data_IF_248686544788
#
_entry.id   IF_248686544788
#
_cell.length_a   1.000
_cell.length_b   1.000
_cell.length_c   1.000
_cell.angle_alpha   90.00
_cell.angle_beta   90.00
_cell.angle_gamma   90.00
#
_symmetry.space_group_name_H-M   'P 1'
#
loop_
_entity.id
_entity.type
_entity.pdbx_description
1 polymer ?
#
# COMPACT_ATOMS: atom_id res chain seq x y z
N UNK A 1 11.62 21.37 -6.03
CA UNK A 1 11.59 22.73 -5.51
C UNK A 1 10.94 22.36 -4.10
N UNK A 2 11.67 22.60 -2.96
CA UNK A 2 11.10 22.35 -1.43
C UNK A 2 9.43 23.27 -1.74
N UNK A 3 8.37 22.67 -1.21
CA UNK A 3 7.20 23.75 -1.14
C UNK A 3 6.83 23.94 0.55
N UNK A 4 7.23 25.47 0.43
CA UNK A 4 8.13 25.81 2.07
C UNK A 4 6.25 26.10 2.82
N UNK A 5 5.22 25.59 2.17
CA UNK A 5 4.03 25.84 3.12
C UNK A 5 3.63 24.37 3.75
N UNK A 6 3.67 23.56 2.68
CA UNK A 6 3.57 22.23 3.34
C UNK A 6 4.95 21.59 4.63
N UNK A 7 6.07 22.28 4.20
CA UNK A 7 7.27 21.74 5.33
C UNK A 7 6.63 22.18 6.61
N UNK A 8 6.13 23.69 6.17
CA UNK A 8 5.59 24.49 7.41
C UNK A 8 4.47 23.42 8.34
N UNK A 9 3.67 23.57 7.48
CA UNK A 9 2.41 22.21 8.15
C UNK A 9 2.65 21.24 8.79
N UNK A 10 3.72 19.87 7.62
CA UNK A 10 4.09 19.16 8.29
C UNK A 10 5.06 18.86 9.90
N UNK A 11 6.02 20.15 9.79
CA UNK A 11 6.95 20.32 11.33
C UNK A 11 6.35 21.29 12.12
N UNK A 12 5.31 22.31 12.38
CA UNK A 12 5.10 23.09 12.94
C UNK A 12 4.72 22.75 14.17
N UNK A 13 3.67 21.42 14.54
CA UNK A 13 3.47 20.78 15.69
C UNK A 13 4.38 19.23 15.90
N UNK A 14 5.24 19.62 16.23
CA UNK A 14 6.63 18.54 16.13
C UNK A 14 5.83 16.89 15.37
N UNK A 15 5.74 16.33 16.41
CA UNK A 15 5.71 14.51 15.56
C UNK A 15 4.15 14.35 15.49
N UNK A 16 3.22 15.55 15.95
CA UNK A 16 1.87 14.96 15.86
C UNK A 16 1.54 14.60 14.00
N UNK A 17 1.89 14.74 12.76
CA UNK A 17 1.92 14.04 11.56
C UNK A 17 2.44 12.44 11.48
N UNK A 18 3.12 12.16 12.42
CA UNK A 18 3.67 10.34 12.73
C UNK A 18 2.67 9.72 13.20
N UNK A 19 1.64 10.70 14.27
CA UNK A 19 0.62 9.78 15.12
C UNK A 19 -0.59 9.72 13.80
N UNK A 20 -0.57 10.99 12.90
CA UNK A 20 -1.64 10.97 12.24
C UNK A 20 -1.11 9.73 10.36
N UNK A 21 0.52 10.03 10.65
CA UNK A 21 0.30 8.93 9.51
C UNK A 21 0.40 7.55 9.51
N UNK A 22 0.78 7.13 11.38
CA UNK A 22 0.28 5.98 11.43
C UNK A 22 -1.12 5.32 11.17
N UNK A 23 -1.65 5.77 11.11
CA UNK A 23 -3.03 6.12 11.09
C UNK A 23 -3.78 5.88 9.51
N UNK A 24 -3.68 6.68 8.79
CA UNK A 24 -3.49 6.82 7.62
C UNK A 24 -3.33 6.05 6.40
N UNK A 25 -2.01 5.16 6.90
CA UNK A 25 -1.42 4.06 6.27
C UNK A 25 -2.16 3.02 5.66
N UNK A 26 -2.86 2.85 7.10
CA UNK A 26 -3.89 1.43 7.06
C UNK A 26 -5.40 1.60 5.64
N UNK A 27 -5.65 2.68 5.60
CA UNK A 27 -6.14 3.12 4.39
C UNK A 27 -6.05 3.27 2.93
N UNK A 28 -4.40 3.05 3.20
CA UNK A 28 -3.69 3.40 1.36
C UNK A 28 -3.19 4.50 1.43
N UNK A 29 -2.91 5.19 2.42
CA UNK A 29 -2.37 6.77 2.09
C UNK A 29 -0.90 6.71 2.58
N UNK A 30 -0.45 7.65 2.44
CA UNK A 30 1.58 8.43 2.95
C UNK A 30 1.35 9.65 2.85
N UNK A 31 1.71 10.24 4.18
CA UNK A 31 2.31 12.01 4.11
C UNK A 31 3.52 11.83 4.32
N UNK A 32 4.31 12.37 3.73
CA UNK A 32 5.79 12.81 3.65
C UNK A 32 6.33 13.81 3.01
N UNK A 33 7.44 13.90 2.79
CA UNK A 33 8.01 15.21 2.72
C UNK A 33 7.41 16.17 1.87
N UNK A 34 7.13 15.55 0.37
CA UNK A 34 6.83 15.80 -0.69
C UNK A 34 5.02 15.91 -0.84
N UNK A 35 4.32 15.48 0.11
CA UNK A 35 3.20 15.70 -0.46
C UNK A 35 2.20 14.52 0.36
N UNK A 36 0.62 13.94 0.17
CA UNK A 36 0.13 13.18 0.37
C UNK A 36 -0.09 12.31 -1.12
N UNK A 37 0.33 10.83 -0.52
CA UNK A 37 0.44 9.69 -1.50
C UNK A 37 -0.54 8.77 -1.29
N UNK A 38 -0.88 7.96 -2.14
CA UNK A 38 -1.52 7.00 -2.86
C UNK A 38 -0.83 5.80 -2.60
N UNK A 39 -0.68 4.55 -2.20
CA UNK A 39 -0.40 3.69 -2.22
C UNK A 39 -0.76 2.58 -2.62
N UNK A 40 -0.22 1.55 -3.28
CA UNK A 40 -0.30 0.54 -4.41
C UNK A 40 0.91 -0.30 -3.49
N UNK A 41 -0.04 -1.11 -2.65
CA UNK A 41 0.96 -2.27 -2.24
C UNK A 41 1.51 -2.97 -2.69
N UNK A 42 0.52 -3.71 -4.22
CA UNK A 42 0.77 -4.82 -5.21
C UNK A 42 2.47 -4.41 -5.49
N UNK A 43 2.50 -3.03 -6.19
CA UNK A 43 4.07 -2.31 -6.51
C UNK A 43 4.88 -2.52 -4.90
N UNK A 44 4.63 -1.80 -3.86
CA UNK A 44 5.69 -1.77 -2.84
C UNK A 44 6.61 -2.84 -2.24
N UNK A 45 6.14 -4.07 -2.23
CA UNK A 45 7.19 -5.25 -2.18
C UNK A 45 8.05 -5.66 -3.36
N UNK A 46 8.17 -4.94 -4.87
CA UNK A 46 9.31 -4.31 -5.42
C UNK A 46 10.31 -3.13 -5.47
N UNK A 47 8.88 -2.42 -5.65
CA UNK A 47 9.07 -0.95 -6.12
C UNK A 47 8.78 0.12 -4.98
N UNK A 48 9.26 0.37 -3.91
CA UNK A 48 8.69 1.45 -2.47
C UNK A 48 8.11 2.73 -3.18
N UNK A 49 8.94 3.40 -4.18
CA UNK A 49 8.71 4.32 -5.00
C UNK A 49 7.99 4.22 -6.29
N UNK A 50 8.14 3.49 -6.79
CA UNK A 50 6.60 2.99 -7.96
C UNK A 50 5.54 2.60 -7.40
N UNK A 51 5.22 2.55 -6.07
CA UNK A 51 3.93 2.19 -5.51
C UNK A 51 3.62 3.52 -5.08
N UNK A 52 4.15 4.75 -4.78
CA UNK A 52 3.03 6.26 -4.75
C UNK A 52 3.04 6.32 -5.70
N UNK A 53 1.98 7.45 -5.37
CA UNK A 53 1.24 8.41 -6.37
C UNK A 53 0.58 9.43 -5.73
N UNK A 54 1.49 10.54 -6.13
CA UNK A 54 1.52 11.77 -5.59
C UNK A 54 -0.27 12.32 -5.56
N UNK A 55 -0.56 12.96 -4.74
CA UNK A 55 -2.25 13.15 -4.48
C UNK A 55 -2.25 14.70 -4.16
N UNK A 56 -1.15 15.32 -3.78
CA UNK A 56 -1.91 16.58 -3.29
C UNK A 56 -0.32 17.21 -2.62
N UNK A 57 -0.40 18.48 -2.74
CA UNK A 57 0.48 19.06 -1.39
C UNK A 57 0.01 20.77 -0.96
N UNK A 58 -1.81 20.64 -1.09
CA UNK A 58 -2.21 21.03 -0.43
C UNK A 58 -2.59 20.57 1.26
N UNK A 59 -1.85 21.56 2.06
CA UNK A 59 -2.39 20.82 3.54
C UNK A 59 -3.85 20.87 3.83
N UNK A 60 -4.79 21.67 3.53
CA UNK A 60 -6.01 21.79 3.83
C UNK A 60 -6.91 20.86 2.95
N UNK A 61 -6.04 20.53 1.85
CA UNK A 61 -7.36 19.50 0.97
C UNK A 61 -7.06 18.18 1.51
N UNK A 62 -5.48 18.00 2.08
CA UNK A 62 -5.11 17.10 3.16
C UNK A 62 -5.84 16.73 4.17
N UNK A 63 -5.93 17.89 4.81
CA UNK A 63 -7.07 17.47 5.93
C UNK A 63 -8.14 17.43 6.20
N UNK A 64 -9.00 17.74 4.87
CA UNK A 64 -10.45 17.73 4.44
C UNK A 64 -10.85 16.28 3.83
N UNK A 65 -9.31 15.89 3.47
CA UNK A 65 -9.75 14.74 2.73
C UNK A 65 -10.16 13.46 3.85
N UNK A 66 -8.81 13.64 5.00
CA UNK A 66 -8.95 12.75 5.93
C UNK A 66 -9.71 12.86 7.10
N UNK A 67 -10.42 14.05 7.08
CA UNK A 67 -11.74 14.46 7.68
C UNK A 67 -11.09 15.04 9.39
N UNK A 68 -9.82 15.64 9.04
CA UNK A 68 -9.21 16.86 10.23
C UNK A 68 -10.02 18.09 9.96
N UNK A 69 -10.03 19.02 10.95
CA UNK A 69 -10.67 20.54 11.45
C UNK A 69 -9.18 20.92 10.58
N UNK A 70 -9.27 21.73 9.67
CA UNK A 70 -8.09 22.56 8.83
C UNK A 70 -8.06 23.52 9.10
N UNK A 71 -9.39 24.56 9.57
CA UNK A 71 -9.29 25.98 10.31
C UNK A 71 -8.63 25.83 11.66
N UNK A 72 -9.22 24.78 13.05
CA UNK A 72 -8.95 24.34 14.08
C UNK A 72 -7.37 24.80 13.86
N UNK A 73 -6.73 23.79 12.82
CA UNK A 73 -5.60 23.43 13.23
C UNK A 73 -4.52 24.89 12.56
N UNK A 74 -4.82 26.13 12.20
CA UNK A 74 -4.50 26.96 11.65
C UNK A 74 -4.61 28.10 12.80
N UNK A 75 -5.56 28.31 13.74
CA UNK A 75 -5.94 28.93 15.25
C UNK A 75 -4.61 28.70 16.04
N UNK A 76 -4.05 27.10 15.80
CA UNK A 76 -3.18 26.31 16.53
C UNK A 76 -4.02 26.06 18.15
N UNK A 77 -3.25 25.65 18.80
CA UNK A 77 -3.72 24.56 20.30
C UNK A 77 -2.93 24.92 21.32
N UNK A 78 -3.71 25.14 22.60
CA UNK A 78 -2.93 26.18 23.46
C UNK A 78 -2.39 24.47 24.45
N UNK A 79 -2.51 23.77 24.44
CA UNK A 79 -1.62 22.35 24.74
C UNK A 79 -1.63 21.45 23.79
N UNK A 80 -0.52 19.98 24.29
CA UNK A 80 -1.01 18.80 23.65
C UNK A 80 -1.80 18.27 23.81
N UNK A 81 -2.66 18.66 24.54
CA UNK A 81 -3.96 17.55 25.05
C UNK A 81 -5.14 17.97 23.86
N UNK A 82 -5.00 19.30 23.88
CA UNK A 82 -6.14 19.32 22.30
C UNK A 82 -5.51 19.16 21.30
N UNK A 83 -4.03 19.62 21.25
CA UNK A 83 -3.18 19.15 19.97
C UNK A 83 -3.32 17.80 19.59
N UNK A 84 -3.43 16.71 20.70
CA UNK A 84 -3.66 15.07 20.43
C UNK A 84 -5.29 14.78 20.15
N UNK A 85 -5.96 15.93 21.21
CA UNK A 85 -7.88 15.21 20.58
C UNK A 85 -7.93 16.01 19.13
N UNK A 86 -7.70 17.15 18.35
CA UNK A 86 -7.81 17.56 17.50
C UNK A 86 -7.07 15.86 16.01
N UNK A 87 -6.25 15.55 15.97
CA UNK A 87 -5.67 14.32 15.94
C UNK A 87 -6.40 13.06 15.88
N UNK A 88 -7.12 12.81 17.02
CA UNK A 88 -7.71 11.55 16.87
C UNK A 88 -9.29 12.04 17.06
N UNK A 89 -9.79 13.18 16.61
CA UNK A 89 -11.07 12.78 16.32
C UNK A 89 -11.23 13.17 14.65
N UNK A 90 -10.20 12.67 14.16
CA UNK A 90 -10.27 12.00 12.60
C UNK A 90 -11.40 10.67 12.65
N UNK A 91 -12.06 10.69 11.56
CA UNK A 91 -13.05 9.40 11.76
C UNK A 91 -12.20 8.34 11.14
N UNK A 92 -11.39 8.33 11.10
CA UNK A 92 -9.74 7.30 10.33
C UNK A 92 -9.36 6.57 11.70
N UNK A 93 -9.40 7.46 12.74
CA UNK A 93 -8.40 6.91 14.03
C UNK A 93 -9.03 5.73 14.40
N UNK A 94 -8.11 4.40 15.02
CA UNK A 94 -8.55 3.42 15.00
C UNK A 94 -7.15 3.47 16.20
N UNK A 95 -7.99 2.87 17.43
CA UNK A 95 -6.92 2.61 18.59
C UNK A 95 -5.71 1.19 18.78
N UNK A 96 -6.69 0.74 18.17
CA UNK A 96 -5.78 -1.33 17.77
C UNK A 96 -4.15 -0.61 16.81
N UNK A 97 -4.48 0.70 16.28
CA UNK A 97 -3.36 0.63 15.65
C UNK A 97 -1.68 1.43 16.29
N UNK A 98 -2.34 2.06 17.58
CA UNK A 98 -1.56 1.95 18.65
C UNK A 98 -0.52 1.06 19.83
N UNK A 99 -1.88 0.24 19.98
CA UNK A 99 -1.33 -0.40 20.54
C UNK A 99 -0.46 -1.73 20.38
N UNK A 100 -0.13 -2.24 19.28
CA UNK A 100 1.05 -2.95 18.34
C UNK A 100 2.25 -2.23 18.57
N UNK A 101 2.14 -0.80 18.39
CA UNK A 101 3.63 0.00 18.22
C UNK A 101 4.48 -0.17 19.73
N UNK A 102 3.60 -0.06 20.48
CA UNK A 102 4.39 -0.56 21.91
C UNK A 102 5.11 -1.96 22.22
N UNK A 103 4.72 -3.30 20.97
CA UNK A 103 5.23 -4.48 20.92
C UNK A 103 6.44 -4.64 20.00
N UNK A 104 6.82 -3.80 19.50
CA UNK A 104 7.62 -4.08 18.18
C UNK A 104 8.83 -3.82 18.10
N UNK A 105 9.91 -4.41 18.28
CA UNK A 105 11.21 -4.00 18.59
C UNK A 105 12.09 -3.01 17.89
N UNK A 106 11.63 -2.51 16.71
CA UNK A 106 11.93 -2.13 15.68
C UNK A 106 10.95 -1.33 15.51
N UNK A 107 9.91 -0.70 16.20
CA UNK A 107 8.90 0.62 16.54
C UNK A 107 8.99 1.14 17.19
N UNK A 108 9.57 0.28 18.82
CA UNK A 108 10.11 1.05 20.07
C UNK A 108 11.17 1.61 20.05
N UNK A 109 12.21 1.08 19.25
CA UNK A 109 13.42 2.46 19.05
C UNK A 109 13.16 3.38 18.29
N UNK A 110 11.72 3.75 17.26
CA UNK A 110 11.33 4.64 16.56
C UNK A 110 10.59 5.60 17.86
N UNK A 111 9.54 5.35 18.42
CA UNK A 111 9.32 5.64 19.62
C UNK A 111 10.82 6.50 20.68
N UNK A 112 11.18 5.77 20.91
CA UNK A 112 12.47 6.40 21.62
C UNK A 112 12.83 7.37 21.29
N UNK A 113 13.01 7.81 20.30
CA UNK A 113 13.25 8.90 19.12
C UNK A 113 12.09 9.97 19.01
N UNK A 114 11.43 9.89 19.43
CA UNK A 114 9.97 10.70 19.80
C UNK A 114 9.03 11.05 20.65
N UNK A 115 10.12 11.66 21.47
CA UNK A 115 9.28 12.10 22.77
C UNK A 115 7.20 12.32 22.44
N UNK A 116 7.01 13.54 21.92
CA UNK A 116 5.89 13.47 22.02
C UNK A 116 5.32 12.59 21.37
N UNK A 117 5.43 11.63 20.15
CA UNK A 117 4.66 10.20 19.84
C UNK A 117 4.79 9.56 21.14
N UNK A 118 5.81 9.48 21.67
CA UNK A 118 5.81 7.89 22.77
C UNK A 118 4.59 8.80 23.68
N UNK A 119 4.79 9.72 24.74
CA UNK A 119 3.93 10.09 25.31
C UNK A 119 2.49 10.00 24.80
N UNK A 120 2.07 10.48 23.55
CA UNK A 120 0.71 10.12 22.93
C UNK A 120 0.67 9.00 23.12
N UNK A 121 1.32 7.88 22.68
CA UNK A 121 0.90 6.32 22.81
C UNK A 121 0.77 5.89 24.14
N UNK A 122 1.85 6.40 24.91
CA UNK A 122 2.27 5.27 26.38
C UNK A 122 1.30 6.06 27.69
N UNK A 123 1.12 7.51 27.75
CA UNK A 123 0.34 7.89 28.50
C UNK A 123 -0.70 8.51 28.14
N UNK A 124 -1.20 9.45 27.27
CA UNK A 124 -2.00 10.16 27.06
C UNK A 124 -3.03 9.68 26.08
N UNK A 125 -3.05 8.70 25.13
CA UNK A 125 -3.88 8.01 24.56
C UNK A 125 -4.62 6.90 25.71
N UNK A 126 -4.10 5.89 26.48
CA UNK A 126 -4.36 5.19 27.52
C UNK A 126 -4.99 5.65 28.67
N UNK A 127 -4.68 7.31 29.00
CA UNK A 127 -5.51 8.43 30.05
C UNK A 127 -6.92 8.50 29.73
N UNK A 128 -6.61 8.54 28.39
CA UNK A 128 -8.21 9.57 27.75
C UNK A 128 -9.59 8.19 27.59
N UNK A 129 -8.82 7.18 27.45
CA UNK A 129 -9.61 5.84 27.29
C UNK A 129 -10.36 5.58 28.47
N UNK A 130 -9.56 5.46 29.17
CA UNK A 130 -10.00 4.96 30.83
C UNK A 130 -10.95 5.83 31.36
N UNK A 131 -10.55 7.48 31.40
CA UNK A 131 -11.37 8.27 31.32
C UNK A 131 -12.48 8.40 31.07
N UNK A 132 -12.91 8.12 29.74
CA UNK A 132 -14.10 7.56 29.20
C UNK A 132 -14.73 6.34 29.85
N UNK A 133 -13.97 5.55 29.80
CA UNK A 133 -14.39 4.12 30.33
C UNK A 133 -15.11 4.09 31.78
N UNK A 134 -14.71 5.59 32.35
CA UNK A 134 -14.84 5.65 33.70
C UNK A 134 -16.11 6.13 34.39
N UNK A 135 -17.01 6.69 33.52
CA UNK A 135 -18.20 7.99 32.74
C UNK A 135 -19.35 7.17 32.22
N UNK A 136 -19.09 6.02 31.55
CA UNK A 136 -20.07 5.55 30.70
C UNK A 136 -20.12 4.06 31.09
N UNK A 137 -21.31 3.55 31.49
CA UNK A 137 -21.74 2.27 31.87
C UNK A 137 -21.80 1.35 30.51
N UNK A 138 -20.78 0.12 30.95
CA UNK A 138 -20.56 -1.04 30.17
C UNK A 138 -20.82 -1.19 28.53
N UNK A 139 -22.24 -1.13 28.64
CA UNK A 139 -23.11 -0.95 27.49
C UNK A 139 -23.13 -0.45 25.90
N UNK A 140 -22.64 0.69 26.22
CA UNK A 140 -22.49 1.88 25.85
C UNK A 140 -21.05 2.18 24.51
N UNK A 141 -19.89 1.14 24.96
CA UNK A 141 -18.69 1.32 24.74
C UNK A 141 -18.28 0.46 23.73
N UNK A 142 -19.72 -0.61 23.82
CA UNK A 142 -19.52 -2.06 22.82
C UNK A 142 -20.39 -1.45 21.98
N UNK A 143 -21.27 -0.59 22.18
CA UNK A 143 -22.34 -0.26 20.69
C UNK A 143 -21.82 1.25 19.75
N UNK A 144 -21.05 1.38 20.34
CA UNK A 144 -20.10 2.66 19.42
C UNK A 144 -19.29 1.57 18.28
N UNK A 145 -18.71 0.61 18.63
CA UNK A 145 -17.97 0.09 17.94
C UNK A 145 -19.09 -0.54 16.85
N UNK A 146 -20.16 -1.51 17.33
CA UNK A 146 -20.76 -1.92 16.45
C UNK A 146 -21.74 -1.18 15.58
N UNK A 147 -22.25 0.18 15.72
CA UNK A 147 -23.13 0.72 15.45
C UNK A 147 -22.28 1.45 14.25
N UNK A 148 -21.20 1.62 14.02
CA UNK A 148 -20.31 2.12 13.07
C UNK A 148 -20.03 1.02 12.18
N UNK A 149 -20.88 -0.26 12.47
CA UNK A 149 -20.47 -1.54 11.47
C UNK A 149 -21.99 -1.45 10.81
N UNK A 150 -23.10 -1.10 11.79
CA UNK A 150 -24.18 -1.03 11.01
C UNK A 150 -24.95 -0.26 10.03
N UNK A 151 -24.17 1.11 9.66
CA UNK A 151 -24.19 2.44 8.88
C UNK A 151 -24.02 1.55 7.45
N UNK A 152 -23.88 -0.05 6.75
CA UNK A 152 -23.52 0.03 5.99
C UNK A 152 -24.24 -0.66 5.02
N UNK A 153 -25.05 0.27 3.96
CA UNK A 153 -26.06 -0.66 3.09
C UNK A 153 -25.52 -1.83 2.14
N UNK A 154 -26.70 -2.58 2.05
CA UNK A 154 -26.18 -3.90 1.52
C UNK A 154 -26.76 -3.25 0.29
N UNK A 155 -25.58 -3.66 -0.40
CA UNK A 155 -25.47 -3.57 -2.19
C UNK A 155 -23.97 -3.63 -2.43
N UNK A 156 -23.07 -4.77 -3.18
CA UNK A 156 -23.95 -5.60 -4.25
C UNK A 156 -22.82 -6.81 -4.16
N UNK A 157 -23.37 -8.28 -4.19
CA UNK A 157 -22.70 -9.76 -4.39
C UNK A 157 -22.50 -9.60 -5.62
N UNK A 158 -21.68 -10.05 -6.56
CA UNK A 158 -21.31 -9.95 -7.76
C UNK A 158 -19.92 -11.31 -7.80
N UNK A 159 -19.73 -12.12 -7.79
CA UNK A 159 -19.21 -13.85 -8.39
C UNK A 159 -17.64 -12.92 -8.71
N UNK A 160 -16.58 -13.48 -8.07
CA UNK A 160 -15.07 -14.01 -9.26
C UNK A 160 -15.18 -14.97 -8.03
N UNK A 161 -15.18 -16.38 -8.67
CA UNK A 161 -14.79 -17.46 -7.87
C UNK A 161 -13.37 -17.86 -8.60
N UNK A 162 -12.63 -18.67 -7.63
CA UNK A 162 -11.48 -19.39 -7.69
C UNK A 162 -10.44 -18.72 -8.78
N UNK A 163 -8.99 -18.90 -7.47
CA UNK A 163 -8.18 -19.49 -7.82
C UNK A 163 -7.26 -19.56 -6.94
N UNK A 164 -6.33 -20.97 -6.28
CA UNK A 164 -5.42 -21.20 -5.45
C UNK A 164 -4.87 -20.92 -4.73
N UNK A 165 -4.65 -21.25 -2.97
CA UNK A 165 -3.79 -21.58 -2.32
C UNK A 165 -2.00 -21.38 -3.21
N UNK A 166 -1.90 -20.91 -2.15
CA UNK A 166 -0.15 -20.83 -1.61
C UNK A 166 0.03 -19.96 -0.18
N UNK A 167 -0.10 -20.44 0.95
CA UNK A 167 0.46 -19.89 2.19
C UNK A 167 2.07 -19.97 1.85
N UNK A 168 2.41 -18.89 2.87
CA UNK A 168 3.98 -18.49 2.39
C UNK A 168 3.87 -17.16 3.07
N UNK A 169 3.91 -17.12 4.73
CA UNK A 169 4.54 -16.13 5.79
C UNK A 169 4.64 -14.82 4.91
N UNK A 170 3.59 -13.80 5.38
CA UNK A 170 4.10 -11.99 5.42
C UNK A 170 2.85 -11.95 6.55
N UNK A 171 3.99 -11.48 7.37
CA UNK A 171 2.83 -10.13 8.02
C UNK A 171 1.95 -9.88 8.68
N UNK A 172 1.44 -10.53 9.33
CA UNK A 172 0.65 -10.18 10.53
C UNK A 172 0.07 -8.69 10.87
N UNK A 173 -0.49 -8.18 9.84
CA UNK A 173 -1.05 -6.43 9.95
C UNK A 173 -2.42 -6.84 10.20
N UNK A 174 -3.06 -6.31 11.07
CA UNK A 174 -4.34 -6.52 11.24
C UNK A 174 -4.86 -5.03 10.34
N UNK A 175 -5.71 -5.82 9.33
CA UNK A 175 -5.80 -5.44 7.67
C UNK A 175 -7.46 -4.79 8.42
N UNK A 176 -7.79 -3.52 8.20
CA UNK A 176 -9.18 -3.24 7.60
C UNK A 176 -10.06 -3.71 6.93
N UNK A 177 -11.19 -3.83 7.16
CA UNK A 177 -12.04 -4.56 6.06
C UNK A 177 -11.94 -4.06 5.28
N UNK A 178 -11.42 -4.52 3.76
CA UNK A 178 -11.24 -4.39 2.74
C UNK A 178 -11.51 -2.54 1.94
N UNK A 179 -13.19 -2.64 2.58
CA UNK A 179 -14.23 -1.84 2.22
C UNK A 179 -13.79 -0.32 2.15
N UNK A 180 -13.57 -0.64 3.45
CA UNK A 180 -13.04 0.97 4.11
C UNK A 180 -11.99 1.45 3.43
N UNK A 181 -10.84 0.57 3.26
CA UNK A 181 -9.76 1.06 2.67
C UNK A 181 -9.84 1.05 1.47
N UNK A 182 -10.80 0.69 0.50
CA UNK A 182 -10.99 0.27 -0.74
C UNK A 182 -11.54 2.11 -0.96
N UNK A 183 -12.97 2.84 0.06
CA UNK A 183 -13.50 3.44 -0.33
C UNK A 183 -12.74 4.63 0.17
N UNK A 184 -12.21 5.00 1.05
CA UNK A 184 -11.03 6.15 1.20
C UNK A 184 -10.39 6.44 0.48
N UNK A 185 -9.49 5.05 -0.37
CA UNK A 185 -8.52 5.46 -1.71
C UNK A 185 -8.94 6.27 -2.86
N UNK A 186 -10.56 5.09 -2.88
CA UNK A 186 -11.12 5.60 -4.53
C UNK A 186 -11.52 6.76 -4.23
N UNK A 187 -12.09 7.24 -2.81
CA UNK A 187 -12.51 9.20 -2.63
C UNK A 187 -11.37 9.88 -2.96
N UNK A 188 -10.01 9.41 -2.68
CA UNK A 188 -9.26 10.45 -3.08
C UNK A 188 -8.54 10.36 -4.34
N UNK A 189 -8.75 9.43 -4.84
CA UNK A 189 -8.02 8.84 -6.32
C UNK A 189 -9.30 10.14 -7.22
N UNK A 190 -10.72 9.76 -6.94
CA UNK A 190 -11.39 10.64 -7.39
C UNK A 190 -11.38 12.08 -7.10
N UNK A 191 -11.00 12.68 -5.79
CA UNK A 191 -10.73 13.89 -5.66
C UNK A 191 -9.52 14.57 -6.15
N UNK A 192 -8.67 14.15 -6.37
CA UNK A 192 -7.67 14.33 -7.12
C UNK A 192 -7.00 13.90 -8.95
N UNK A 193 -8.15 13.67 -9.16
CA UNK A 193 -8.05 12.96 -10.55
C UNK A 193 -7.14 12.40 -11.16
N UNK A 194 -6.91 11.23 -10.31
CA UNK A 194 -5.69 10.28 -10.45
C UNK A 194 -6.25 8.98 -10.84
N UNK A 195 -7.38 8.93 -10.70
CA UNK A 195 -8.12 7.35 -10.87
C UNK A 195 -7.35 6.35 -12.15
N UNK A 196 -7.29 7.02 -13.26
CA UNK A 196 -6.58 6.38 -14.78
C UNK A 196 -5.29 6.32 -14.51
N UNK A 197 -4.36 7.27 -13.79
CA UNK A 197 -3.24 6.94 -13.66
C UNK A 197 -2.84 5.83 -12.65
N UNK A 198 -3.65 5.97 -11.93
CA UNK A 198 -3.60 4.78 -11.02
C UNK A 198 -3.96 3.39 -11.69
N UNK A 199 -5.11 3.00 -12.37
CA UNK A 199 -5.67 1.69 -13.26
C UNK A 199 -4.30 1.49 -13.66
N UNK A 200 -3.89 2.65 -14.83
CA UNK A 200 -2.49 2.20 -15.43
C UNK A 200 -1.40 1.65 -15.00
N UNK A 201 -1.23 2.08 -13.43
CA UNK A 201 0.15 1.33 -12.97
C UNK A 201 -0.16 0.22 -12.29
N UNK A 202 -1.60 -0.39 -12.07
CA UNK A 202 -1.75 -1.84 -11.70
C UNK A 202 -1.32 -2.37 -12.72
N UNK A 203 -1.94 -2.13 -13.91
CA UNK A 203 -2.05 -2.96 -15.26
C UNK A 203 -0.60 -2.87 -16.00
N UNK A 204 0.21 -2.62 -15.73
CA UNK A 204 1.56 -2.04 -15.87
C UNK A 204 2.45 -2.95 -14.90
N UNK A 205 2.07 -3.07 -13.67
CA UNK A 205 2.53 -3.92 -12.74
C UNK A 205 1.83 -5.12 -12.76
N UNK A 206 0.45 -5.98 -12.90
CA UNK A 206 0.41 -6.98 -13.15
C UNK A 206 1.07 -7.58 -14.79
N UNK A 207 1.26 -7.03 -15.49
CA UNK A 207 1.86 -7.32 -17.10
C UNK A 207 3.46 -7.63 -16.19
N UNK A 208 3.76 -6.52 -15.27
CA UNK A 208 5.56 -7.22 -14.81
C UNK A 208 5.34 -8.35 -14.19
N UNK A 209 4.93 -8.51 -13.24
CA UNK A 209 4.52 -9.42 -12.27
C UNK A 209 4.39 -11.09 -12.77
N UNK A 210 3.35 -10.92 -14.20
CA UNK A 210 3.45 -12.00 -14.97
C UNK A 210 4.59 -12.58 -15.76
N UNK A 211 5.07 -11.56 -16.23
CA UNK A 211 6.30 -11.24 -17.02
C UNK A 211 7.49 -12.24 -16.20
N UNK A 212 7.47 -11.56 -14.70
CA UNK A 212 8.31 -12.06 -13.67
C UNK A 212 8.30 -13.96 -13.54
N UNK A 213 7.04 -13.84 -13.28
CA UNK A 213 7.09 -15.51 -12.83
C UNK A 213 6.76 -16.24 -13.92
N UNK A 214 6.60 -15.64 -15.12
CA UNK A 214 7.29 -17.11 -16.48
C UNK A 214 8.14 -16.96 -16.77
N UNK A 215 9.56 -16.07 -16.14
CA UNK A 215 10.98 -16.26 -16.46
C UNK A 215 11.73 -16.63 -15.36
N UNK A 216 10.49 -16.55 -14.24
CA UNK A 216 11.17 -17.72 -13.40
C UNK A 216 10.65 -18.76 -13.06
N UNK A 217 9.70 -19.19 -13.72
CA UNK A 217 9.46 -20.56 -14.69
C UNK A 217 10.47 -21.19 -14.96
N UNK A 218 10.73 -20.69 -16.09
CA UNK A 218 11.70 -20.96 -17.15
C UNK A 218 13.24 -21.46 -16.67
N UNK A 219 13.63 -20.64 -15.65
CA UNK A 219 14.64 -20.30 -15.30
C UNK A 219 14.60 -21.96 -14.13
N UNK A 220 13.67 -22.42 -13.48
CA UNK A 220 13.75 -23.68 -13.00
C UNK A 220 13.82 -24.71 -13.56
N UNK A 221 13.45 -24.81 -15.02
CA UNK A 221 12.98 -25.77 -15.83
C UNK A 221 14.44 -25.99 -16.68
N UNK A 222 15.29 -24.84 -17.20
CA UNK A 222 16.81 -25.19 -17.92
C UNK A 222 17.52 -26.18 -16.73
N UNK A 223 17.86 -27.19 -17.87
CA UNK A 223 18.90 -27.86 -16.90
C UNK A 223 20.21 -27.23 -16.83
N UNK A 224 21.00 -25.92 -16.67
CA UNK A 224 21.65 -25.16 -16.70
C UNK A 224 21.51 -24.16 -15.01
N UNK A 225 23.17 -24.40 -14.47
CA UNK A 225 23.76 -23.80 -13.48
C UNK A 225 24.95 -22.43 -13.82
N UNK A 226 24.67 -21.55 -12.83
CA UNK A 226 25.85 -20.69 -12.69
C UNK A 226 25.49 -19.57 -13.47
N UNK A 227 26.70 -19.69 -14.26
CA UNK A 227 26.93 -18.56 -15.57
C UNK A 227 26.05 -19.01 -17.24
N UNK A 228 26.50 -20.41 -16.60
CA UNK A 228 25.15 -20.44 -18.18
C UNK A 228 23.98 -21.01 -18.17
N UNK A 229 23.37 -20.45 -17.04
CA UNK A 229 21.71 -19.99 -16.78
C UNK A 229 21.89 -19.03 -16.89
N UNK A 230 22.34 -17.73 -16.67
CA UNK A 230 22.63 -16.26 -16.84
C UNK A 230 22.51 -16.14 -18.35
N UNK A 231 23.60 -17.08 -18.97
CA UNK A 231 23.77 -16.73 -20.81
C UNK A 231 22.42 -16.77 -21.16
N UNK A 232 22.13 -18.51 -21.17
CA UNK A 232 20.73 -18.84 -21.62
C UNK A 232 19.44 -17.90 -21.53
N UNK A 233 19.30 -17.54 -20.47
CA UNK A 233 17.93 -16.44 -19.99
C UNK A 233 18.17 -15.02 -20.82
N UNK A 234 19.88 -14.84 -20.39
CA UNK A 234 19.99 -13.45 -21.46
C UNK A 234 19.77 -13.72 -23.09
N UNK A 235 20.37 -15.05 -23.73
CA UNK A 235 19.54 -15.07 -25.26
C UNK A 235 18.38 -15.74 -25.25
N UNK A 236 17.51 -16.20 -24.41
CA UNK A 236 15.97 -16.68 -24.56
C UNK A 236 15.69 -14.97 -24.39
N UNK A 237 15.80 -13.78 -23.97
CA UNK A 237 15.33 -12.84 -23.70
C UNK A 237 15.66 -12.23 -24.94
N UNK A 238 16.66 -12.16 -25.60
CA UNK A 238 16.78 -11.67 -26.83
C UNK A 238 16.44 -11.93 -28.09
N UNK A 239 16.25 -13.32 -28.16
CA UNK A 239 16.53 -14.25 -29.43
C UNK A 239 15.15 -14.89 -29.73
N UNK A 240 14.50 -14.77 -28.44
CA UNK A 240 12.88 -15.51 -28.54
C UNK A 240 11.93 -14.69 -28.90
N UNK A 241 11.06 -14.68 -30.12
CA UNK A 241 10.10 -14.02 -30.52
C UNK A 241 8.85 -14.59 -31.08
N UNK A 242 7.85 -13.90 -31.35
CA UNK A 242 6.73 -15.09 -31.51
C UNK A 242 5.96 -14.60 -32.84
N UNK A 243 6.01 -15.48 -33.09
CA UNK A 243 4.92 -15.67 -34.84
C UNK A 243 3.74 -16.72 -34.77
N UNK A 244 2.70 -15.98 -35.10
CA UNK A 244 1.16 -17.11 -34.95
C UNK A 244 1.37 -18.00 -33.74
N UNK A 245 1.68 -17.18 -32.73
CA UNK A 245 1.23 -17.97 -31.50
C UNK A 245 2.18 -19.40 -30.93
N UNK A 246 3.49 -19.15 -31.50
CA UNK A 246 4.28 -20.08 -31.63
C UNK A 246 5.62 -18.99 -31.27
N UNK A 247 6.34 -20.00 -30.04
CA UNK A 247 7.82 -19.03 -30.12
C UNK A 247 8.53 -19.59 -30.95
N UNK A 248 9.62 -18.79 -31.36
CA UNK A 248 10.60 -18.75 -32.63
C UNK A 248 12.06 -18.15 -31.95
N UNK A 249 12.96 -19.20 -32.44
CA UNK A 249 14.60 -18.46 -32.89
C UNK A 249 14.34 -17.68 -34.36
N UNK A 250 15.05 -16.26 -33.61
CA UNK A 250 15.39 -15.26 -34.30
C UNK A 250 17.06 -14.97 -34.34
N UNK A 251 17.40 -14.37 -35.58
CA UNK A 251 18.97 -14.15 -35.62
C UNK A 251 19.09 -12.74 -35.39
N UNK A 252 17.74 -11.55 -35.55
CA UNK A 252 18.34 -10.62 -35.24
C UNK A 252 18.02 -10.43 -33.72
N UNK A 253 18.79 -9.49 -32.67
CA UNK A 253 18.36 -9.42 -31.31
C UNK A 253 16.75 -8.35 -31.55
N UNK A 254 15.84 -8.85 -31.17
CA UNK A 254 14.73 -8.05 -30.44
C UNK A 254 15.31 -6.67 -29.45
N UNK A 255 15.31 -5.86 -30.83
CA UNK A 255 15.35 -4.39 -30.28
C UNK A 255 14.67 -3.63 -29.21
N UNK A 256 13.70 -4.35 -29.49
CA UNK A 256 12.43 -4.04 -27.99
C UNK A 256 11.98 -5.19 -27.54
N UNK A 257 12.73 -5.28 -25.94
CA UNK A 257 12.67 -6.57 -24.58
C UNK A 257 11.02 -6.52 -24.29
N UNK A 258 10.24 -5.53 -24.99
CA UNK A 258 9.06 -5.43 -24.60
C UNK A 258 7.88 -5.93 -25.53
N UNK A 259 8.24 -6.94 -26.38
CA UNK A 259 7.52 -6.97 -27.60
C UNK A 259 7.65 -8.88 -27.64
N UNK A 260 7.47 -9.54 -26.34
CA UNK A 260 7.32 -10.49 -26.11
C UNK A 260 5.47 -10.25 -25.57
N UNK A 261 4.71 -10.65 -26.65
CA UNK A 261 3.02 -10.75 -26.14
C UNK A 261 2.85 -11.24 -24.89
N UNK A 262 1.78 -10.40 -24.35
CA UNK A 262 1.41 -11.06 -23.00
C UNK A 262 0.63 -12.41 -23.10
N UNK A 263 1.82 -13.46 -22.52
CA UNK A 263 1.21 -14.93 -22.90
C UNK A 263 0.61 -14.89 -21.23
N UNK A 264 -0.71 -15.35 -21.59
CA UNK A 264 -1.30 -15.99 -20.46
C UNK A 264 -0.38 -17.15 -19.87
N UNK A 265 -0.57 -17.48 -18.66
CA UNK A 265 0.29 -18.48 -17.73
C UNK A 265 0.08 -19.70 -18.57
N UNK A 266 -1.44 -20.15 -19.40
CA UNK A 266 -1.28 -21.24 -20.25
C UNK A 266 -0.92 -21.86 -21.34
N UNK A 267 -0.24 -20.79 -21.97
CA UNK A 267 0.50 -20.15 -23.01
C UNK A 267 1.74 -20.53 -23.02
N UNK A 268 2.51 -20.18 -21.58
CA UNK A 268 3.64 -20.13 -20.90
C UNK A 268 3.84 -22.01 -20.89
N UNK A 269 3.02 -22.55 -20.21
CA UNK A 269 3.34 -24.00 -19.83
C UNK A 269 2.53 -24.74 -20.94
N UNK A 270 1.93 -24.26 -21.51
CA UNK A 270 1.67 -26.08 -22.89
C UNK A 270 2.44 -25.31 -24.04
N UNK A 271 2.54 -24.15 -24.26
CA UNK A 271 3.91 -23.86 -25.57
C UNK A 271 5.32 -23.99 -25.22
N UNK A 272 5.63 -22.95 -24.28
CA UNK A 272 6.80 -22.38 -24.58
C UNK A 272 7.72 -23.09 -23.81
N UNK A 273 7.13 -23.73 -22.78
CA UNK A 273 7.92 -24.96 -21.54
C UNK A 273 8.25 -26.17 -22.33
N UNK A 274 7.66 -26.43 -23.44
CA UNK A 274 7.94 -27.92 -23.81
C UNK A 274 9.13 -27.89 -25.02
N UNK A 275 8.87 -26.66 -25.91
CA UNK A 275 9.58 -26.20 -26.77
C UNK A 275 11.01 -25.77 -26.27
N UNK A 276 11.25 -25.13 -25.13
CA UNK A 276 12.65 -24.94 -24.45
C UNK A 276 13.05 -26.42 -23.94
N UNK A 277 12.75 -26.82 -23.43
CA UNK A 277 13.22 -28.38 -23.41
C UNK A 277 13.22 -29.48 -24.70
N UNK A 278 12.71 -29.14 -25.49
CA UNK A 278 13.23 -29.50 -26.83
C UNK A 278 14.47 -28.95 -27.11
N UNK A 279 14.53 -28.10 -27.54
CA UNK A 279 15.75 -26.98 -28.11
C UNK A 279 16.76 -26.62 -27.18
N UNK A 280 16.80 -26.74 -26.05
CA UNK A 280 17.41 -26.17 -24.96
C UNK A 280 18.01 -27.31 -24.07
N UNK A 281 18.28 -28.73 -24.21
CA UNK A 281 18.90 -29.51 -23.60
C UNK A 281 20.15 -30.29 -24.50
#
# INVERSE_FOLDING_TARGET
>A
MRCYEWENVVYAYGDIWQVIGATVTHFGLTINDSGLHARIKEIEGTNKKGGLRFLTRDPLAMMDLIGLDGPRYEEGFSSLDELFEWAISMPLFRRKVFERETISGKQGRRLEKRPMHSKFVTEWLPQKMNSNASNVAPEEAEQIDSRAESLIPAATSATVHDLGDKAGEESGATYLPVDERHNLLSKALLRFNKSEQYKSLLENNKERTLKDAMWTKMRRILPLQGKQLGQAMMALKALVWWNDGQPRLGLQANKSLDKIPALDADTVDQILLPWINEHWR
#
